data_IF_649981663677
#
_entry.id   IF_649981663677
#
_cell.length_a   1.000
_cell.length_b   1.000
_cell.length_c   1.000
_cell.angle_alpha   90.00
_cell.angle_beta   90.00
_cell.angle_gamma   90.00
#
_symmetry.space_group_name_H-M   'P 1'
#
loop_
_entity.id
_entity.type
_entity.pdbx_description
1 polymer ?
#
# COMPACT_ATOMS: atom_id res chain seq x y z
N UNK A 1 -5.45 16.80 -8.53
CA UNK A 1 -5.69 16.11 -7.52
C UNK A 1 -4.10 15.64 -7.36
N UNK A 2 -3.58 15.83 -6.47
CA UNK A 2 -2.38 15.34 -5.86
C UNK A 2 -2.06 13.97 -5.63
N UNK A 3 -0.92 13.87 -6.39
CA UNK A 3 -0.65 12.12 -6.43
C UNK A 3 0.50 12.17 -5.70
N UNK A 4 0.88 10.81 -5.60
CA UNK A 4 2.26 10.92 -4.31
C UNK A 4 2.92 9.53 -4.55
N UNK A 5 4.10 9.39 -4.82
CA UNK A 5 4.91 8.39 -5.66
C UNK A 5 5.32 7.68 -3.69
N UNK A 6 4.92 6.48 -3.91
CA UNK A 6 5.35 5.43 -2.59
C UNK A 6 6.49 4.20 -2.99
N UNK A 7 7.60 4.42 -2.48
CA UNK A 7 8.69 3.38 -2.57
C UNK A 7 8.64 1.96 -1.83
N UNK A 8 7.70 1.10 -2.06
CA UNK A 8 7.47 0.21 -1.12
C UNK A 8 8.35 -1.30 -1.44
N UNK A 9 9.79 -1.43 -0.23
CA UNK A 9 10.28 -2.55 -0.55
C UNK A 9 11.35 -2.49 -2.03
N UNK A 10 11.48 -1.07 -2.34
CA UNK A 10 12.53 -0.78 -3.75
C UNK A 10 11.34 -0.56 -5.12
N UNK A 11 10.10 -1.04 -4.87
CA UNK A 11 9.09 -0.86 -5.88
C UNK A 11 8.16 0.39 -5.80
N UNK A 12 8.60 1.30 -7.06
CA UNK A 12 8.07 2.37 -6.77
C UNK A 12 6.29 2.62 -7.43
N UNK A 13 5.78 3.07 -6.66
CA UNK A 13 3.76 3.25 -7.12
C UNK A 13 3.39 4.72 -6.62
N UNK A 14 2.37 5.17 -7.80
CA UNK A 14 2.09 6.21 -7.93
C UNK A 14 0.57 6.31 -7.52
N UNK A 15 -0.52 6.83 -6.92
CA UNK A 15 -1.46 6.73 -6.42
C UNK A 15 -2.29 8.34 -6.10
N UNK A 16 -3.48 8.06 -5.79
CA UNK A 16 -4.18 9.86 -5.12
C UNK A 16 -3.68 9.78 -3.90
N UNK A 17 -3.68 10.84 -2.97
CA UNK A 17 -3.55 11.04 -2.08
C UNK A 17 -5.22 10.56 -1.23
N UNK A 18 -6.80 10.93 -2.04
CA UNK A 18 -7.53 10.14 -1.28
C UNK A 18 -7.54 9.03 -1.39
N UNK A 19 -6.58 7.89 -2.18
CA UNK A 19 -6.82 6.47 -2.43
C UNK A 19 -5.96 6.08 -0.63
N UNK A 20 -5.00 6.74 -0.12
CA UNK A 20 -3.95 6.54 1.27
C UNK A 20 -4.96 6.96 1.68
N UNK A 21 -5.58 8.35 1.86
CA UNK A 21 -6.78 8.69 3.20
C UNK A 21 -7.98 8.12 3.45
N UNK A 22 -8.40 7.56 2.51
CA UNK A 22 -10.17 6.56 2.49
C UNK A 22 -9.57 5.10 3.23
N UNK A 23 -8.08 4.79 2.97
CA UNK A 23 -8.38 3.57 3.88
C UNK A 23 -7.31 3.52 4.46
N UNK A 24 -6.51 2.23 5.44
CA UNK A 24 -6.37 1.66 6.90
C UNK A 24 -4.43 2.80 6.72
N UNK A 25 -4.31 3.00 5.69
CA UNK A 25 -2.86 3.98 5.64
C UNK A 25 -3.23 5.18 5.84
N UNK A 26 -4.21 5.90 6.47
CA UNK A 26 -4.72 7.04 6.70
C UNK A 26 -3.71 7.19 7.92
N UNK A 27 -4.10 6.59 8.56
CA UNK A 27 -3.42 6.88 9.79
C UNK A 27 -1.79 7.03 9.85
N UNK A 28 -0.99 6.23 8.73
CA UNK A 28 0.57 6.44 8.26
C UNK A 28 0.32 7.89 7.54
N UNK A 29 -0.64 8.17 6.70
CA UNK A 29 -0.64 9.83 6.00
C UNK A 29 -1.18 11.14 6.58
N UNK A 30 -1.59 10.43 7.68
CA UNK A 30 -2.19 11.55 8.61
C UNK A 30 -1.39 12.84 8.77
N UNK A 31 -2.04 13.95 8.81
CA UNK A 31 -1.16 15.23 9.28
C UNK A 31 0.05 15.09 10.42
N UNK A 32 -0.37 14.40 11.15
CA UNK A 32 0.49 14.70 12.51
C UNK A 32 1.95 13.35 12.09
N UNK A 33 1.74 12.55 11.13
CA UNK A 33 2.43 11.31 11.29
C UNK A 33 3.15 10.90 9.83
N UNK A 34 3.09 11.66 8.86
CA UNK A 34 3.76 12.22 7.64
C UNK A 34 5.05 12.62 7.49
N UNK A 35 5.64 13.32 9.01
CA UNK A 35 6.72 14.04 8.95
C UNK A 35 8.05 13.06 9.16
N UNK A 36 7.58 11.96 10.29
CA UNK A 36 8.40 10.61 10.88
C UNK A 36 8.14 9.42 9.55
N UNK A 37 7.43 9.71 8.58
CA UNK A 37 7.23 8.60 7.57
C UNK A 37 8.95 8.63 7.06
N UNK A 38 9.75 7.19 6.85
CA UNK A 38 11.02 7.18 6.01
C UNK A 38 10.23 7.45 4.43
N UNK A 39 11.79 7.73 4.27
CA UNK A 39 11.99 8.28 2.88
C UNK A 39 13.09 7.81 2.46
N UNK A 40 12.85 7.51 1.00
CA UNK A 40 14.46 6.92 -0.03
C UNK A 40 15.11 8.41 -0.33
N UNK A 41 16.04 7.68 -1.33
CA UNK A 41 17.17 8.96 -1.84
C UNK A 41 16.52 9.61 -2.66
N UNK A 42 15.03 9.93 -3.12
CA UNK A 42 14.52 10.32 -4.11
C UNK A 42 13.36 11.27 -2.89
N UNK A 43 13.41 11.42 -1.76
CA UNK A 43 12.09 11.86 -1.00
C UNK A 43 10.69 10.99 -1.25
N UNK A 44 11.19 9.92 -1.61
CA UNK A 44 9.28 9.25 -1.99
C UNK A 44 9.01 8.54 -0.03
N UNK A 45 8.28 8.48 0.32
CA UNK A 45 7.31 8.05 1.31
C UNK A 45 7.90 6.29 1.32
N UNK A 46 8.65 5.37 2.34
CA UNK A 46 8.96 4.22 1.99
C UNK A 46 8.41 3.57 2.72
N UNK A 47 8.00 2.35 2.21
CA UNK A 47 7.26 1.46 3.00
C UNK A 47 8.29 0.27 3.11
N UNK A 48 8.88 -0.60 4.05
CA UNK A 48 9.66 -1.67 4.11
C UNK A 48 8.78 -2.98 4.28
N UNK A 49 8.06 -2.84 3.39
CA UNK A 49 7.50 -4.22 2.50
C UNK A 49 7.25 -4.35 1.52
N UNK A 50 6.81 -5.89 0.97
CA UNK A 50 6.83 -6.34 -0.13
C UNK A 50 6.19 -5.91 -1.42
N UNK A 51 6.87 -5.00 -1.83
CA UNK A 51 6.63 -3.84 -3.04
C UNK A 51 5.70 -5.13 -4.21
N UNK A 52 6.18 -6.29 -4.51
CA UNK A 52 5.22 -6.84 -5.87
C UNK A 52 4.03 -7.30 -5.36
N UNK A 53 4.04 -7.44 -4.15
CA UNK A 53 2.38 -7.68 -3.26
C UNK A 53 1.29 -6.71 -2.83
N UNK A 54 2.21 -5.34 -2.49
CA UNK A 54 1.43 -4.19 -2.76
C UNK A 54 0.66 -3.91 -3.78
N UNK A 55 0.81 -4.26 -5.11
CA UNK A 55 -0.14 -3.69 -6.20
C UNK A 55 -1.58 -4.60 -5.58
N UNK A 56 -1.69 -5.66 -5.38
CA UNK A 56 -2.87 -5.88 -4.76
C UNK A 56 -3.38 -5.25 -3.68
N UNK A 57 -2.77 -5.20 -2.71
CA UNK A 57 -2.97 -4.09 -1.59
C UNK A 57 -3.62 -2.88 -2.39
N UNK A 58 -2.81 -2.29 -2.96
CA UNK A 58 -2.94 -0.97 -3.73
C UNK A 58 -4.43 -0.80 -4.49
N UNK A 59 -4.64 -1.92 -5.27
CA UNK A 59 -5.34 -2.53 -5.97
C UNK A 59 -6.66 -2.40 -5.30
N UNK A 60 -7.52 -3.31 -4.37
CA UNK A 60 -8.31 -3.22 -3.12
C UNK A 60 -8.18 -2.29 -2.89
N UNK A 61 -7.04 -1.05 -2.12
CA UNK A 61 -7.62 0.14 -1.75
C UNK A 61 -8.08 1.17 -2.87
N UNK A 62 -8.47 0.69 -3.89
CA UNK A 62 -8.86 1.88 -4.75
C UNK A 62 -10.35 1.62 -5.37
N UNK A 63 -10.42 0.34 -5.68
CA UNK A 63 -11.82 -0.61 -6.04
C UNK A 63 -12.41 -1.38 -5.37
N UNK A 64 -12.32 -1.62 -3.63
CA UNK A 64 -12.38 -2.18 -2.48
C UNK A 64 -12.52 -4.04 -3.33
N UNK A 65 -12.17 -4.27 -4.58
CA UNK A 65 -11.95 -5.67 -5.21
C UNK A 65 -10.53 -5.93 -5.09
N UNK A 66 -10.36 -7.31 -5.06
CA UNK A 66 -9.02 -8.23 -5.60
C UNK A 66 -9.61 -9.18 -6.68
N UNK A 67 -8.75 -9.25 -7.83
CA UNK A 67 -8.29 -9.72 -8.52
C UNK A 67 -6.93 -10.50 -8.32
N UNK A 68 -7.15 -11.74 -7.99
CA UNK A 68 -5.83 -12.95 -8.19
C UNK A 68 -5.99 -13.68 -9.64
N UNK A 69 -4.85 -13.80 -10.02
CA UNK A 69 -4.54 -14.59 -10.90
C UNK A 69 -5.14 -16.06 -10.52
N UNK A 70 -5.44 -16.79 -11.52
CA UNK A 70 -5.38 -18.55 -10.91
C UNK A 70 -4.63 -19.29 -10.62
N UNK A 71 -4.37 -19.81 -9.60
CA UNK A 71 -3.19 -20.71 -8.79
C UNK A 71 -2.29 -19.36 -8.24
N UNK A 72 -2.81 -18.66 -7.56
CA UNK A 72 -1.69 -17.34 -7.07
C UNK A 72 -0.99 -18.30 -5.88
N UNK A 73 0.41 -18.86 -6.32
CA UNK A 73 1.13 -19.09 -5.65
C UNK A 73 1.67 -18.55 -4.03
N UNK A 74 1.25 -16.90 -4.38
CA UNK A 74 1.70 -16.20 -3.03
C UNK A 74 0.31 -15.64 -2.33
N UNK A 75 -0.45 -16.64 -2.15
CA UNK A 75 -1.63 -16.19 -1.52
C UNK A 75 -1.42 -15.86 0.07
N UNK A 76 -0.47 -16.52 0.57
CA UNK A 76 -0.26 -16.61 2.40
C UNK A 76 0.60 -15.29 2.38
N UNK A 77 1.28 -15.41 1.54
CA UNK A 77 2.21 -13.85 1.42
C UNK A 77 1.39 -12.31 1.90
N UNK A 78 0.49 -12.91 0.50
CA UNK A 78 -0.79 -11.44 0.64
C UNK A 78 -1.32 -11.44 1.44
N UNK A 79 -1.88 -12.43 2.26
CA UNK A 79 -2.78 -12.46 3.17
C UNK A 79 -1.68 -11.53 4.53
N UNK A 80 -0.70 -11.99 4.92
CA UNK A 80 0.07 -10.91 5.75
C UNK A 80 0.55 -9.87 5.58
N UNK A 81 0.43 -9.28 3.95
CA UNK A 81 0.17 -7.87 3.75
C UNK A 81 -0.87 -7.56 3.92
N UNK A 82 -1.64 -8.09 3.42
CA UNK A 82 -3.26 -7.68 4.18
C UNK A 82 -3.72 -7.12 5.56
N UNK A 83 -3.28 -8.04 5.99
CA UNK A 83 -2.99 -7.81 7.93
C UNK A 83 -2.77 -6.48 8.39
N UNK A 84 -1.29 -6.49 7.72
CA UNK A 84 -0.43 -5.49 8.08
C UNK A 84 -1.11 -3.91 7.74
N UNK A 85 -1.42 -4.40 6.68
CA UNK A 85 -2.51 -2.68 6.09
C UNK A 85 -3.53 -2.72 6.73
N UNK A 86 -3.93 -3.84 7.76
CA UNK A 86 -5.23 -3.81 8.14
C UNK A 86 -6.14 -3.71 7.28
N UNK A 87 -6.42 -4.32 6.20
CA UNK A 87 -7.36 -4.77 5.33
C UNK A 87 -8.40 -6.23 5.73
N UNK A 88 -8.93 -5.89 6.65
CA UNK A 88 -10.21 -6.87 7.31
C UNK A 88 -10.83 -7.97 6.44
N UNK A 89 -11.10 -6.91 5.01
CA UNK A 89 -12.00 -7.90 4.36
C UNK A 89 -11.42 -8.51 2.85
N UNK A 90 -9.96 -8.65 3.15
CA UNK A 90 -9.08 -9.23 2.06
C UNK A 90 -9.25 -10.80 2.04
N UNK A 91 -10.09 -11.31 2.56
CA UNK A 91 -10.00 -12.88 2.95
C UNK A 91 -11.74 -13.36 2.83
#
# INVERSE_FOLDING_TARGET
TCRHELNVGGQVYMTKYSTLTESTLHSMFSRNNVKDLPRDNRSRFFIDREGFLFRYVLDNLRDKQLTLPDHFPQKERLLREAEYFQLGDLV
#
